data_IF_799442443136
#
_entry.id   IF_799442443136
#
_cell.length_a   1.000
_cell.length_b   1.000
_cell.length_c   1.000
_cell.angle_alpha   90.00
_cell.angle_beta   90.00
_cell.angle_gamma   90.00
#
_symmetry.space_group_name_H-M   'P 1'
#
loop_
_entity.id
_entity.type
_entity.pdbx_description
1 polymer ?
#
# COMPACT_ATOMS: atom_id res chain seq x y z
N UNK A 1 35.37 -3.91 -55.24
CA UNK A 1 35.43 -2.35 -55.91
C UNK A 1 34.65 -2.49 -54.13
N UNK A 2 35.37 -2.33 -53.60
CA UNK A 2 34.95 -2.24 -51.45
C UNK A 2 33.97 -1.05 -51.61
N UNK A 3 32.71 -1.17 -51.18
CA UNK A 3 32.01 -0.25 -50.74
C UNK A 3 32.48 0.33 -49.26
N UNK A 4 32.79 1.40 -49.22
CA UNK A 4 33.47 2.80 -47.92
C UNK A 4 32.56 3.39 -47.58
N UNK A 5 31.96 2.49 -46.39
CA UNK A 5 30.99 2.91 -45.80
C UNK A 5 31.13 4.21 -44.97
N UNK A 6 30.22 4.72 -45.26
CA UNK A 6 30.29 6.40 -44.56
C UNK A 6 30.62 6.78 -42.98
N UNK A 7 31.37 7.61 -42.62
CA UNK A 7 31.58 7.92 -41.82
C UNK A 7 30.48 8.67 -40.92
N UNK A 8 29.19 8.81 -41.66
CA UNK A 8 28.12 9.15 -41.02
C UNK A 8 26.88 8.67 -40.69
N UNK A 9 27.12 7.19 -41.28
CA UNK A 9 26.04 6.60 -41.15
C UNK A 9 26.19 5.86 -39.67
N UNK A 10 27.56 5.27 -39.10
CA UNK A 10 28.17 5.03 -37.81
C UNK A 10 27.71 6.11 -36.87
N UNK A 11 28.36 7.12 -36.95
CA UNK A 11 27.58 8.51 -36.08
C UNK A 11 26.21 8.37 -36.21
N UNK A 12 25.75 8.01 -37.01
CA UNK A 12 23.94 8.44 -36.73
C UNK A 12 23.28 7.01 -35.72
N UNK A 13 24.17 6.07 -35.97
CA UNK A 13 24.08 4.65 -35.54
C UNK A 13 24.06 5.12 -33.77
N UNK A 14 25.32 5.40 -33.73
CA UNK A 14 26.47 5.42 -32.11
C UNK A 14 25.11 6.98 -31.46
N UNK A 15 24.54 7.90 -32.25
CA UNK A 15 23.58 8.56 -31.70
C UNK A 15 22.15 8.20 -31.23
N UNK A 16 21.91 7.50 -32.17
CA UNK A 16 20.72 6.16 -31.66
C UNK A 16 20.76 5.62 -30.89
N UNK A 17 22.10 4.91 -31.13
CA UNK A 17 22.12 3.74 -28.99
C UNK A 17 22.48 4.73 -28.53
N UNK A 18 23.09 5.53 -28.35
CA UNK A 18 23.11 6.26 -27.09
C UNK A 18 22.08 6.91 -26.49
N UNK A 19 21.27 8.07 -27.40
CA UNK A 19 19.95 8.17 -26.94
C UNK A 19 19.27 7.35 -26.74
N UNK A 20 19.14 5.62 -26.96
CA UNK A 20 17.94 5.01 -26.48
C UNK A 20 18.43 4.76 -25.26
N UNK A 21 19.76 4.33 -24.91
CA UNK A 21 20.46 3.94 -23.59
C UNK A 21 20.20 5.11 -22.51
N UNK A 22 20.20 6.46 -23.04
CA UNK A 22 20.14 7.61 -21.93
C UNK A 22 18.26 7.23 -21.62
N UNK A 23 17.80 7.16 -22.58
CA UNK A 23 15.77 7.31 -22.61
C UNK A 23 15.08 6.08 -21.50
N UNK A 24 15.94 4.78 -21.71
CA UNK A 24 16.03 3.61 -21.11
C UNK A 24 16.17 3.87 -19.10
N UNK A 25 17.15 4.60 -19.61
CA UNK A 25 18.45 5.09 -17.94
C UNK A 25 17.08 5.70 -17.19
N UNK A 26 16.55 6.64 -18.11
CA UNK A 26 15.99 7.68 -17.19
C UNK A 26 14.81 6.88 -16.96
N UNK A 27 14.13 6.48 -17.48
CA UNK A 27 12.72 5.93 -16.99
C UNK A 27 12.81 4.89 -16.22
N UNK A 28 14.32 3.75 -15.80
CA UNK A 28 14.19 3.05 -15.07
C UNK A 28 14.64 3.81 -13.75
N UNK A 29 15.22 4.82 -13.90
CA UNK A 29 15.30 5.90 -12.45
C UNK A 29 13.88 6.35 -11.99
N UNK A 30 13.32 6.86 -12.58
CA UNK A 30 11.60 7.44 -12.88
C UNK A 30 11.04 6.36 -11.71
N UNK A 31 10.95 5.24 -12.65
CA UNK A 31 10.25 4.32 -11.80
C UNK A 31 11.02 3.43 -10.69
N UNK A 32 12.26 3.59 -10.35
CA UNK A 32 12.53 2.97 -9.13
C UNK A 32 11.87 4.34 -8.23
N UNK A 33 12.21 5.39 -8.58
CA UNK A 33 11.91 6.89 -7.65
C UNK A 33 10.47 7.17 -7.20
N UNK A 34 9.48 6.61 -7.89
CA UNK A 34 7.78 5.97 -7.70
C UNK A 34 7.72 5.10 -6.44
N UNK A 35 8.49 4.07 -7.24
CA UNK A 35 8.32 2.69 -5.64
C UNK A 35 8.66 3.58 -4.19
N UNK A 36 10.37 4.28 -4.29
CA UNK A 36 10.82 4.55 -3.19
C UNK A 36 9.43 5.85 -2.44
N UNK A 37 9.46 6.68 -3.67
CA UNK A 37 8.42 7.95 -2.94
C UNK A 37 7.23 7.35 -2.65
N UNK A 38 6.77 6.53 -3.35
CA UNK A 38 5.46 5.88 -2.63
C UNK A 38 5.88 5.23 -0.82
N UNK A 39 6.38 4.63 -1.31
CA UNK A 39 6.92 3.68 0.19
C UNK A 39 6.71 5.04 1.52
N UNK A 40 7.39 5.82 1.38
CA UNK A 40 7.70 7.36 2.48
C UNK A 40 6.55 7.49 2.52
N UNK A 41 5.40 7.92 1.29
CA UNK A 41 3.94 8.62 0.96
C UNK A 41 3.06 7.70 2.27
N UNK A 42 3.13 6.13 1.78
CA UNK A 42 2.29 5.24 2.93
C UNK A 42 2.62 5.46 4.11
N UNK A 43 3.94 5.53 4.54
CA UNK A 43 4.51 5.56 5.49
C UNK A 43 4.07 6.63 6.49
N UNK A 44 4.00 7.60 5.92
CA UNK A 44 3.92 9.19 6.64
C UNK A 44 2.24 9.06 6.79
N UNK A 45 1.56 8.75 5.46
CA UNK A 45 0.28 9.19 5.54
C UNK A 45 -0.59 8.31 6.62
N UNK A 46 0.10 6.74 6.29
CA UNK A 46 -0.19 5.51 7.60
C UNK A 46 -0.28 6.52 8.93
N UNK A 47 0.76 6.61 9.58
CA UNK A 47 1.11 7.41 11.42
C UNK A 47 0.23 8.18 11.59
N UNK A 48 -0.82 9.12 10.65
CA UNK A 48 -1.34 10.23 10.26
C UNK A 48 -2.60 9.49 10.37
N UNK A 49 -3.13 8.60 9.67
CA UNK A 49 -4.34 8.18 9.64
C UNK A 49 -4.61 7.24 10.70
N UNK A 50 -3.65 6.50 11.32
CA UNK A 50 -3.75 5.65 12.66
C UNK A 50 -4.32 6.41 14.00
N UNK A 51 -3.11 7.67 14.08
CA UNK A 51 -3.36 8.63 15.13
C UNK A 51 -4.74 8.91 15.14
N UNK A 52 -5.52 9.72 14.02
CA UNK A 52 -6.65 9.96 13.57
C UNK A 52 -7.74 9.04 14.01
N UNK A 53 -7.38 8.15 13.67
CA UNK A 53 -8.51 6.38 14.16
C UNK A 53 -8.57 6.08 15.78
N UNK A 54 -7.20 6.08 15.79
CA UNK A 54 -6.71 5.97 17.39
C UNK A 54 -7.68 6.89 18.36
N UNK A 55 -7.26 8.29 17.88
CA UNK A 55 -8.10 9.89 18.78
C UNK A 55 -9.30 9.34 18.69
N UNK A 56 -9.42 9.62 17.58
CA UNK A 56 -11.08 9.45 17.36
C UNK A 56 -12.10 8.38 18.24
N UNK A 57 -11.35 7.00 17.87
CA UNK A 57 -12.44 5.99 18.62
C UNK A 57 -11.92 6.00 20.25
N UNK A 58 -10.94 6.97 20.36
CA UNK A 58 -10.71 7.14 22.19
C UNK A 58 -11.71 8.20 22.21
N UNK A 59 -11.93 8.85 21.99
CA UNK A 59 -12.59 10.31 22.56
C UNK A 59 -14.16 9.84 22.33
N UNK A 60 -14.47 8.96 21.18
CA UNK A 60 -15.40 7.72 21.24
C UNK A 60 -16.01 6.81 22.22
N UNK A 61 -14.86 6.59 22.71
CA UNK A 61 -14.89 5.61 24.17
C UNK A 61 -15.36 6.46 25.27
N UNK A 62 -14.33 7.69 25.17
CA UNK A 62 -14.78 8.56 26.19
C UNK A 62 -15.78 9.02 26.53
N UNK A 63 -16.56 9.41 25.49
CA UNK A 63 -17.56 10.22 25.38
C UNK A 63 -19.01 9.06 25.97
N UNK A 64 -18.73 8.02 25.29
CA UNK A 64 -20.06 6.50 25.89
C UNK A 64 -19.53 6.00 26.99
N UNK A 65 -18.19 6.15 27.32
CA UNK A 65 -17.87 6.03 29.03
C UNK A 65 -18.67 6.46 29.93
N UNK A 66 -18.93 8.08 29.90
CA UNK A 66 -19.74 8.71 30.52
C UNK A 66 -21.09 8.96 30.67
N UNK A 67 -21.75 8.38 30.07
CA UNK A 67 -23.21 8.20 29.96
C UNK A 67 -23.70 6.65 30.17
N UNK A 68 -22.83 5.86 30.30
CA UNK A 68 -22.73 4.29 30.60
C UNK A 68 -22.19 4.16 31.90
N UNK A 69 -21.66 5.19 32.94
CA UNK A 69 -21.48 4.80 34.53
C UNK A 69 -22.45 5.42 35.40
N UNK A 70 -23.84 5.88 34.78
CA UNK A 70 -25.23 6.67 35.41
C UNK A 70 -25.80 5.48 35.88
N UNK A 71 -25.97 4.57 35.26
CA UNK A 71 -27.43 3.17 35.29
C UNK A 71 -27.03 1.73 35.13
N UNK A 72 -27.33 1.07 35.86
CA UNK A 72 -26.53 -0.65 35.92
C UNK A 72 -26.56 -1.02 34.51
N UNK A 73 -25.18 -0.85 33.68
CA UNK A 73 -25.58 -1.29 32.13
C UNK A 73 -25.46 -2.45 31.75
N UNK A 74 -26.77 -2.64 31.29
CA UNK A 74 -26.93 -3.74 30.64
C UNK A 74 -25.95 -4.38 29.26
N UNK A 75 -25.71 -5.37 29.28
CA UNK A 75 -25.30 -5.81 27.66
C UNK A 75 -23.69 -5.36 27.87
N UNK A 76 -23.11 -5.02 28.76
CA UNK A 76 -21.95 -4.83 28.59
C UNK A 76 -21.23 -5.95 27.34
N UNK A 77 -21.10 -6.77 27.17
CA UNK A 77 -20.73 -8.16 26.41
C UNK A 77 -20.34 -7.17 25.26
N UNK A 78 -21.54 -6.26 24.78
CA UNK A 78 -21.25 -5.41 23.46
C UNK A 78 -20.32 -4.82 23.06
N UNK A 79 -20.05 -4.60 24.39
CA UNK A 79 -18.97 -2.95 24.43
C UNK A 79 -17.68 -4.02 23.88
N UNK A 80 -17.35 -5.06 24.90
CA UNK A 80 -16.31 -5.89 24.65
C UNK A 80 -15.81 -6.08 23.49
N UNK A 81 -16.92 -6.58 22.84
CA UNK A 81 -17.20 -7.08 20.83
C UNK A 81 -16.65 -6.02 20.09
N UNK A 82 -17.37 -4.82 20.58
CA UNK A 82 -17.05 -3.23 19.72
C UNK A 82 -15.34 -3.43 19.87
N UNK A 83 -15.17 -3.09 20.75
CA UNK A 83 -13.01 -3.17 21.10
C UNK A 83 -12.45 -3.80 20.45
N UNK A 84 -13.24 -5.28 20.71
CA UNK A 84 -12.34 -6.89 19.86
C UNK A 84 -12.41 -6.22 18.31
N UNK A 85 -13.46 -5.73 17.87
CA UNK A 85 -13.39 -5.77 16.34
C UNK A 85 -12.64 -4.26 15.86
N UNK A 86 -12.75 -3.23 17.01
CA UNK A 86 -11.68 -1.82 16.45
C UNK A 86 -10.57 -2.41 16.48
N UNK A 87 -10.03 -3.29 17.18
CA UNK A 87 -8.93 -3.65 17.79
C UNK A 87 -7.94 -4.76 16.73
N UNK A 88 -8.62 -5.43 16.39
CA UNK A 88 -8.89 -6.57 14.97
C UNK A 88 -8.73 -5.67 13.72
N UNK A 89 -9.35 -4.83 13.64
CA UNK A 89 -9.74 -3.91 12.04
C UNK A 89 -8.19 -3.29 12.23
N UNK A 90 -7.89 -2.44 13.24
CA UNK A 90 -6.17 -1.79 13.16
C UNK A 90 -5.28 -2.79 13.04
N UNK A 91 -5.14 -4.03 13.44
CA UNK A 91 -4.45 -4.80 13.61
C UNK A 91 -4.31 -5.40 12.49
N UNK A 92 -5.18 -5.74 11.45
CA UNK A 92 -5.61 -6.12 9.90
C UNK A 92 -4.73 -4.77 9.47
N UNK A 93 -5.16 -3.38 9.49
CA UNK A 93 -4.60 -2.34 8.60
C UNK A 93 -3.08 -2.48 9.15
N UNK A 94 -2.69 -2.72 9.97
CA UNK A 94 -1.06 -2.47 10.21
C UNK A 94 -0.64 -3.72 9.17
N UNK A 95 -1.08 -4.91 9.51
CA UNK A 95 -1.13 -6.52 8.70
C UNK A 95 -0.58 -5.83 7.22
N UNK A 96 -1.69 -5.58 6.74
CA UNK A 96 -1.95 -5.31 5.11
C UNK A 96 -0.83 -4.08 4.58
N UNK A 97 -0.08 -3.11 5.67
CA UNK A 97 0.93 -1.83 5.43
C UNK A 97 2.17 -2.41 5.06
N UNK A 98 2.31 -3.02 6.28
CA UNK A 98 3.76 -4.80 6.17
C UNK A 98 3.93 -5.35 5.19
N UNK A 99 2.92 -5.87 4.65
CA UNK A 99 2.86 -6.76 3.53
C UNK A 99 3.17 -5.95 2.32
N UNK A 100 2.29 -4.72 2.04
CA UNK A 100 2.77 -3.89 1.29
C UNK A 100 4.54 -3.32 1.09
N UNK A 101 4.82 -2.86 2.57
CA UNK A 101 6.31 -2.49 2.42
C UNK A 101 6.66 -3.89 1.59
N UNK A 102 6.82 -4.86 2.13
CA UNK A 102 7.39 -6.24 1.95
C UNK A 102 7.09 -6.59 0.04
N UNK A 103 6.37 -6.25 -0.15
CA UNK A 103 5.78 -6.15 -2.27
C UNK A 103 6.71 -4.88 -2.80
N UNK A 104 6.95 -4.17 -2.13
CA UNK A 104 7.51 -2.60 -2.72
C UNK A 104 8.94 -3.09 -2.56
N UNK A 105 9.47 -4.37 -1.55
CA UNK A 105 10.90 -4.06 -1.89
C UNK A 105 11.04 -4.90 -2.48
N UNK A 106 10.20 -6.36 -3.11
CA UNK A 106 10.18 -7.30 -3.90
C UNK A 106 10.15 -6.62 -5.55
N UNK A 107 9.52 -5.94 -5.49
CA UNK A 107 9.27 -5.05 -7.09
C UNK A 107 10.58 -4.16 -7.44
N UNK A 108 11.21 -3.28 -6.25
CA UNK A 108 12.60 -2.79 -6.62
C UNK A 108 13.23 -4.07 -7.32
N UNK A 109 13.27 -5.02 -6.27
CA UNK A 109 14.47 -6.14 -6.66
C UNK A 109 14.06 -6.81 -8.25
N UNK A 110 12.66 -6.73 -8.45
CA UNK A 110 12.31 -7.34 -10.15
C UNK A 110 13.06 -6.25 -10.58
N UNK A 111 12.73 -5.08 -10.42
CA UNK A 111 13.09 -4.12 -11.47
C UNK A 111 14.39 -4.41 -11.81
N UNK A 112 15.47 -3.72 -10.44
CA UNK A 112 16.71 -4.30 -10.73
C UNK A 112 17.14 -5.64 -11.47
N UNK A 113 16.10 -6.43 -11.55
CA UNK A 113 16.88 -7.69 -11.89
C UNK A 113 16.65 -7.74 -13.78
N UNK A 114 15.27 -6.96 -13.89
CA UNK A 114 15.24 -7.36 -14.92
C UNK A 114 15.92 -5.86 -16.26
N UNK A 115 16.05 -4.87 -15.44
CA UNK A 115 16.44 -3.67 -16.33
C UNK A 115 18.07 -4.14 -16.58
N UNK A 116 18.71 -4.68 -16.41
CA UNK A 116 20.31 -5.12 -16.76
C UNK A 116 20.01 -5.90 -17.96
N UNK A 117 19.56 -6.52 -18.05
CA UNK A 117 19.36 -7.34 -19.23
C UNK A 117 18.94 -7.08 -20.80
N UNK A 118 18.37 -5.33 -20.64
CA UNK A 118 18.49 -4.67 -22.05
C UNK A 118 17.50 -5.51 -22.94
N UNK A 119 16.28 -6.34 -21.98
CA UNK A 119 15.45 -7.34 -23.81
C UNK A 119 14.25 -5.46 -24.12
N UNK A 120 14.34 -6.02 -25.67
CA UNK A 120 13.20 -5.22 -26.00
C UNK A 120 12.15 -5.21 -25.23
N UNK A 121 11.19 -5.56 -23.99
CA UNK A 121 10.05 -5.94 -23.56
C UNK A 121 10.61 -5.82 -21.85
N UNK A 122 11.57 -5.63 -21.41
CA UNK A 122 11.76 -5.26 -19.65
C UNK A 122 10.43 -4.80 -19.03
N UNK A 123 9.77 -4.10 -19.32
CA UNK A 123 8.49 -3.40 -18.88
C UNK A 123 7.68 -4.35 -18.96
N UNK A 124 7.42 -4.98 -19.92
CA UNK A 124 6.33 -6.03 -19.95
C UNK A 124 6.40 -6.96 -18.97
N UNK A 125 7.41 -7.73 -18.94
CA UNK A 125 8.06 -8.54 -17.86
C UNK A 125 8.11 -8.34 -16.32
N UNK A 126 8.28 -6.71 -15.90
CA UNK A 126 8.24 -6.67 -14.54
C UNK A 126 6.77 -6.50 -14.30
N UNK A 127 5.75 -5.76 -15.69
CA UNK A 127 4.25 -6.12 -14.68
C UNK A 127 4.04 -7.39 -14.65
N UNK A 128 4.42 -8.81 -15.46
CA UNK A 128 4.38 -9.59 -15.51
C UNK A 128 4.56 -10.33 -13.91
N UNK A 129 5.67 -10.10 -13.55
CA UNK A 129 6.36 -10.48 -12.04
C UNK A 129 5.47 -10.36 -11.27
N UNK A 130 5.57 -9.23 -11.29
CA UNK A 130 4.72 -8.24 -10.20
C UNK A 130 2.91 -8.33 -10.36
N UNK A 131 2.37 -8.75 -11.16
CA UNK A 131 1.09 -9.15 -11.11
C UNK A 131 0.85 -11.21 -10.72
N UNK A 132 2.32 -11.68 -10.88
CA UNK A 132 2.44 -12.66 -10.12
C UNK A 132 2.39 -13.07 -8.55
N UNK A 133 2.43 -11.94 -8.04
CA UNK A 133 2.53 -11.38 -6.76
C UNK A 133 1.50 -12.31 -6.20
N UNK A 134 1.14 -12.89 -5.02
CA UNK A 134 0.37 -13.17 -4.38
C UNK A 134 -0.13 -11.89 -3.23
N UNK A 135 1.26 -11.54 -2.93
CA UNK A 135 1.35 -10.14 -1.83
C UNK A 135 -0.01 -9.35 -2.36
N UNK A 136 0.39 -9.08 -3.57
CA UNK A 136 -0.99 -7.99 -4.00
C UNK A 136 -2.00 -8.45 -3.86
N UNK A 137 -2.53 -9.53 -4.26
CA UNK A 137 -4.07 -9.33 -4.29
C UNK A 137 -4.16 -10.07 -2.85
N UNK A 138 -3.63 -10.62 -1.76
CA UNK A 138 -3.81 -10.56 -0.41
C UNK A 138 -4.02 -9.55 0.25
N UNK A 139 -3.02 -8.26 -0.20
CA UNK A 139 -3.30 -7.00 0.32
C UNK A 139 -4.52 -6.50 0.11
N UNK A 140 -4.77 -7.02 -1.15
CA UNK A 140 -6.69 -5.69 -1.80
C UNK A 140 -7.79 -6.09 -0.51
N UNK A 141 -7.70 -7.76 -0.70
CA UNK A 141 -8.37 -8.57 0.01
C UNK A 141 -8.89 -8.36 1.89
N UNK A 142 -7.27 -8.04 2.54
CA UNK A 142 -7.36 -7.94 4.09
C UNK A 142 -7.92 -6.08 4.16
N UNK A 143 -6.99 -5.11 3.32
CA UNK A 143 -7.85 -3.89 3.17
C UNK A 143 -9.48 -3.69 3.32
N UNK A 144 -10.06 -4.55 2.59
CA UNK A 144 -11.67 -4.64 2.16
C UNK A 144 -12.05 -5.30 3.33
N UNK A 145 -11.26 -6.07 3.67
CA UNK A 145 -11.46 -7.15 5.43
C UNK A 145 -11.81 -6.02 6.53
N UNK A 146 -10.46 -5.30 6.63
CA UNK A 146 -10.49 -4.35 8.00
C UNK A 146 -11.16 -2.98 7.78
N UNK A 147 -11.82 -2.54 6.25
CA UNK A 147 -12.63 -1.71 6.30
C UNK A 147 -14.03 -2.09 6.99
N UNK A 148 -14.52 -3.61 6.53
CA UNK A 148 -15.77 -4.23 7.07
C UNK A 148 -16.00 -3.96 8.38
N UNK A 149 -14.91 -4.66 8.89
CA UNK A 149 -14.60 -4.97 10.61
C UNK A 149 -14.85 -4.07 11.14
N UNK A 150 -13.82 -2.33 10.57
CA UNK A 150 -14.29 -1.40 11.37
C UNK A 150 -15.78 -0.66 11.37
N UNK A 151 -16.32 -0.89 10.24
CA UNK A 151 -17.54 -0.32 9.91
C UNK A 151 -18.82 -1.24 10.72
N UNK A 152 -17.97 -2.60 11.16
CA UNK A 152 -19.28 -3.14 11.82
C UNK A 152 -18.90 -2.92 13.52
N UNK A 153 -17.87 -2.98 13.85
CA UNK A 153 -16.84 -2.21 15.18
C UNK A 153 -18.02 -0.81 15.44
N UNK A 154 -18.64 -0.53 14.53
CA UNK A 154 -18.69 1.07 14.49
C UNK A 154 -20.58 1.14 14.63
N UNK A 155 -21.05 0.38 13.96
CA UNK A 155 -22.45 -0.45 14.38
C UNK A 155 -22.53 -0.86 15.59
N UNK A 156 -21.83 -1.52 16.00
CA UNK A 156 -22.35 -2.54 17.39
C UNK A 156 -21.83 -1.54 18.52
N UNK A 157 -20.88 -0.29 18.29
CA UNK A 157 -20.45 0.49 19.19
C UNK A 157 -22.24 2.04 19.54
N UNK A 158 -22.58 1.90 18.16
CA UNK A 158 -23.85 2.59 18.17
C UNK A 158 -25.11 2.01 18.42
N UNK A 159 -25.45 0.69 18.35
CA UNK A 159 -26.30 -0.13 18.30
C UNK A 159 -26.40 0.09 20.76
N UNK A 160 -25.20 -0.78 21.14
CA UNK A 160 -24.58 -0.48 22.51
C UNK A 160 -25.30 0.80 23.29
N UNK A 161 -25.03 2.11 22.48
CA UNK A 161 -24.65 3.25 23.04
C UNK A 161 -26.78 3.76 23.13
N UNK A 162 -27.54 3.28 21.76
CA UNK A 162 -28.25 3.52 21.82
C UNK A 162 -29.65 3.02 22.47
N UNK A 163 -29.29 1.22 23.52
CA UNK A 163 -29.74 0.46 24.11
C UNK A 163 -29.19 1.06 25.60
N UNK A 164 -28.31 1.72 25.87
CA UNK A 164 -27.88 2.24 27.21
C UNK A 164 -27.66 3.56 27.38
N UNK A 165 -28.25 4.44 26.57
CA UNK A 165 -29.03 5.93 26.68
C UNK A 165 -30.52 5.83 26.60
#
# INVERSE_FOLDING_TARGET
MATQESPTEDRAEQVRTVGHADSDHDEYMSHRARLLAGEEYYARSYDKWLLTLSGGALALSMALCKDVLVETPQGTGWLFWSWMFFTVAIAMILGCILLAQFANEKDVKILDRLYPKQEEDWQAQVLQEQEKQLSRKFIGWLNGMSLACFFLGLCLLAYFASRNM
#
